data_IF_933478229208
#
_entry.id   IF_933478229208
#
_cell.length_a   1.000
_cell.length_b   1.000
_cell.length_c   1.000
_cell.angle_alpha   90.00
_cell.angle_beta   90.00
_cell.angle_gamma   90.00
#
_symmetry.space_group_name_H-M   'P 1'
#
loop_
_entity.id
_entity.type
_entity.pdbx_description
1 polymer ?
#
# COMPACT_ATOMS: atom_id res chain seq x y z
N UNK A 1 15.54 30.90 -34.78
CA UNK A 1 13.80 29.81 -34.52
C UNK A 1 13.71 29.12 -33.39
N UNK A 2 13.38 29.64 -32.25
CA UNK A 2 13.11 29.34 -30.56
C UNK A 2 11.66 27.71 -31.11
N UNK A 3 12.16 26.31 -30.73
CA UNK A 3 11.38 25.80 -30.80
C UNK A 3 10.98 25.59 -28.89
N UNK A 4 9.99 25.36 -28.87
CA UNK A 4 9.18 25.10 -27.75
C UNK A 4 8.59 23.77 -27.37
N UNK A 5 9.18 23.24 -26.65
CA UNK A 5 9.00 21.98 -26.29
C UNK A 5 8.07 22.04 -25.38
N UNK A 6 6.51 21.47 -26.12
CA UNK A 6 5.69 20.98 -25.78
C UNK A 6 6.03 20.14 -24.63
N UNK A 7 5.73 20.60 -23.16
CA UNK A 7 5.39 19.69 -22.26
C UNK A 7 4.79 18.00 -21.77
N UNK A 8 6.38 17.45 -22.09
CA UNK A 8 5.96 16.19 -21.43
C UNK A 8 5.77 15.83 -20.40
N UNK A 9 4.44 16.16 -20.27
CA UNK A 9 3.21 15.25 -18.66
C UNK A 9 3.62 13.76 -19.06
N UNK A 10 3.69 13.48 -17.78
CA UNK A 10 4.01 11.98 -17.80
C UNK A 10 2.11 11.80 -18.07
N UNK A 11 1.98 10.69 -19.22
CA UNK A 11 0.94 10.09 -19.06
C UNK A 11 0.21 8.97 -17.89
N UNK A 12 0.23 8.90 -17.14
CA UNK A 12 0.33 7.73 -16.11
C UNK A 12 -1.15 8.28 -14.93
N UNK A 13 -1.17 9.15 -14.34
CA UNK A 13 -2.15 9.73 -13.42
C UNK A 13 -3.20 9.84 -13.51
N UNK A 14 -4.15 9.03 -14.35
CA UNK A 14 -5.66 9.04 -14.46
C UNK A 14 -6.26 8.06 -15.28
N UNK A 15 -5.69 6.94 -15.53
CA UNK A 15 -6.39 5.99 -15.81
C UNK A 15 -7.29 4.71 -14.77
N UNK A 16 -8.73 5.05 -14.53
CA UNK A 16 -9.05 4.33 -13.41
C UNK A 16 -9.00 2.99 -14.23
N UNK A 17 -8.41 2.08 -13.42
CA UNK A 17 -8.45 0.63 -13.42
C UNK A 17 -9.74 0.19 -13.17
N UNK A 18 -10.12 -0.62 -14.55
CA UNK A 18 -11.23 -2.00 -14.71
C UNK A 18 -11.10 -2.81 -13.34
N UNK A 19 -12.26 -3.13 -12.73
CA UNK A 19 -12.22 -4.38 -11.54
C UNK A 19 -11.50 -5.25 -11.96
N UNK A 20 -11.51 -5.73 -13.47
CA UNK A 20 -10.56 -6.69 -13.28
C UNK A 20 -9.00 -6.66 -13.42
N UNK A 21 -8.67 -5.57 -13.24
CA UNK A 21 -7.01 -4.78 -13.45
C UNK A 21 -6.94 -4.73 -11.56
N UNK A 22 -7.94 -4.30 -11.15
CA UNK A 22 -7.88 -4.12 -9.87
C UNK A 22 -7.53 -5.51 -8.94
N UNK A 23 -8.26 -6.39 -9.13
CA UNK A 23 -8.61 -7.69 -8.66
C UNK A 23 -6.71 -8.40 -9.23
N UNK A 24 -6.76 -8.57 -10.57
CA UNK A 24 -5.42 -8.99 -10.84
C UNK A 24 -4.12 -8.23 -9.79
N UNK A 25 -4.19 -6.88 -9.62
CA UNK A 25 -3.24 -6.48 -9.16
C UNK A 25 -3.17 -7.02 -7.38
N UNK A 26 -4.62 -6.84 -7.09
CA UNK A 26 -4.65 -7.58 -5.62
C UNK A 26 -4.21 -8.98 -5.14
N UNK A 27 -4.37 -9.83 -6.36
CA UNK A 27 -3.96 -11.28 -6.79
C UNK A 27 -2.40 -10.96 -6.33
N UNK A 28 -2.01 -10.61 -7.32
CA UNK A 28 0.00 -10.68 -7.34
C UNK A 28 0.23 -10.21 -6.51
N UNK A 29 -0.41 -9.02 -5.86
CA UNK A 29 -0.06 -8.34 -4.11
C UNK A 29 -0.01 -9.75 -3.01
N UNK A 30 -1.06 -10.27 -3.11
CA UNK A 30 -1.32 -11.44 -2.00
C UNK A 30 -0.32 -12.41 -2.41
N UNK A 31 -0.55 -13.12 -3.78
CA UNK A 31 0.65 -14.29 -4.32
C UNK A 31 2.40 -13.58 -3.74
N UNK A 32 2.69 -12.56 -3.82
CA UNK A 32 4.21 -11.60 -3.49
C UNK A 32 4.08 -11.84 -1.77
N UNK A 33 3.19 -11.46 -1.23
CA UNK A 33 3.56 -11.64 0.28
C UNK A 33 3.10 -13.10 1.01
N UNK A 34 2.66 -14.02 0.32
CA UNK A 34 2.73 -15.39 0.18
C UNK A 34 4.07 -16.32 0.04
N UNK A 35 4.71 -15.72 -0.44
CA UNK A 35 6.28 -16.21 -0.86
C UNK A 35 7.30 -15.62 0.30
N UNK A 36 6.74 -14.36 0.77
CA UNK A 36 8.01 -13.38 1.88
C UNK A 36 7.63 -14.59 3.09
N UNK A 37 9.20 -14.23 3.67
CA UNK A 37 9.34 -14.96 5.21
C UNK A 37 8.57 -14.21 6.18
N UNK A 38 8.68 -14.46 7.59
CA UNK A 38 8.08 -13.70 8.88
C UNK A 38 8.76 -12.79 8.69
N UNK A 39 10.22 -12.25 8.68
CA UNK A 39 11.00 -11.45 8.90
C UNK A 39 10.52 -10.21 7.38
N UNK A 40 10.55 -10.68 6.24
CA UNK A 40 9.87 -9.75 5.70
C UNK A 40 8.65 -9.06 5.43
N UNK A 41 7.78 -10.28 6.01
CA UNK A 41 6.46 -9.42 6.15
C UNK A 41 6.35 -8.36 7.42
N UNK A 42 7.20 -8.48 8.08
CA UNK A 42 7.34 -7.64 9.73
C UNK A 42 7.70 -6.21 8.95
N UNK A 43 8.81 -6.19 8.71
CA UNK A 43 9.73 -5.08 7.73
C UNK A 43 8.72 -3.88 7.03
N UNK A 44 7.64 -5.01 6.17
CA UNK A 44 6.71 -4.54 5.33
C UNK A 44 5.61 -3.82 6.21
N UNK A 45 4.92 -3.72 7.67
CA UNK A 45 4.57 -3.47 8.25
C UNK A 45 5.43 -2.67 9.36
N UNK A 46 6.59 -3.00 9.34
CA UNK A 46 7.04 -1.69 9.86
C UNK A 46 7.15 -0.47 9.08
N UNK A 47 7.30 -0.45 7.53
CA UNK A 47 7.47 0.23 6.44
C UNK A 47 5.95 0.88 6.55
N UNK A 48 4.89 0.25 6.29
CA UNK A 48 3.89 0.74 5.96
C UNK A 48 3.05 1.46 7.44
N UNK A 49 4.60 1.68 8.66
CA UNK A 49 3.78 2.24 9.87
C UNK A 49 2.77 1.33 10.53
N UNK A 50 2.10 0.35 10.42
CA UNK A 50 1.30 -0.06 11.21
C UNK A 50 1.97 -1.03 12.51
N UNK A 51 2.97 -1.65 12.23
CA UNK A 51 3.77 -1.82 13.62
C UNK A 51 5.16 -1.13 13.60
N UNK A 52 5.30 -0.99 14.78
CA UNK A 52 6.76 -0.08 15.12
C UNK A 52 7.90 -1.44 15.38
N UNK A 53 9.07 -0.86 14.78
CA UNK A 53 10.55 -1.65 15.13
C UNK A 53 10.54 -2.95 16.35
N UNK A 54 9.38 -2.35 17.15
CA UNK A 54 9.73 -3.43 18.83
C UNK A 54 8.30 -4.09 18.38
N UNK A 55 7.53 -4.57 17.56
CA UNK A 55 6.67 -5.18 17.35
C UNK A 55 5.77 -4.76 18.02
N UNK A 56 4.95 -3.35 18.80
CA UNK A 56 3.76 -2.91 19.18
C UNK A 56 3.52 -1.73 17.74
N UNK A 57 1.76 -2.55 17.78
CA UNK A 57 1.24 -1.63 16.90
C UNK A 57 1.45 0.26 17.26
N UNK A 58 1.62 0.77 16.11
CA UNK A 58 1.53 2.20 16.11
C UNK A 58 0.32 2.59 16.82
N UNK A 59 0.13 3.70 17.35
CA UNK A 59 -0.74 4.59 17.77
C UNK A 59 -2.24 4.63 17.11
N UNK A 60 -1.96 4.65 15.64
CA UNK A 60 -3.31 4.99 14.54
C UNK A 60 -4.13 3.37 14.81
N UNK A 61 -3.11 2.46 14.92
CA UNK A 61 -3.80 0.87 14.32
C UNK A 61 -3.93 0.11 16.14
N UNK A 62 -3.01 1.27 16.84
CA UNK A 62 -2.92 -0.03 18.28
C UNK A 62 -3.27 0.78 19.61
N UNK A 63 -4.40 2.17 19.05
CA UNK A 63 -4.69 3.09 20.29
C UNK A 63 -5.85 2.20 20.91
N UNK A 64 -5.82 1.55 22.43
CA UNK A 64 -7.10 1.28 22.67
C UNK A 64 -8.38 1.16 22.11
N UNK A 65 -8.69 -0.07 21.43
CA UNK A 65 -10.20 0.18 21.77
C UNK A 65 -10.81 -0.12 23.18
N UNK A 66 -11.05 0.76 23.39
CA UNK A 66 -12.31 0.21 24.28
C UNK A 66 -13.69 0.12 23.48
N UNK A 67 -13.22 -1.30 23.07
CA UNK A 67 -15.13 -1.49 22.53
C UNK A 67 -15.48 -0.70 21.80
N UNK A 68 -14.67 -0.69 20.57
CA UNK A 68 -15.61 -0.47 19.36
C UNK A 68 -15.48 -1.17 18.24
N UNK A 69 -16.27 -2.20 17.68
CA UNK A 69 -15.75 -3.23 16.51
C UNK A 69 -15.60 -2.32 15.30
N UNK A 70 -14.62 -2.95 14.61
CA UNK A 70 -14.35 -2.20 13.61
C UNK A 70 -15.20 -2.51 12.52
N UNK A 71 -16.05 -1.68 11.77
CA UNK A 71 -17.24 -1.25 10.80
C UNK A 71 -16.48 -1.13 9.42
N UNK A 72 -16.59 -2.33 8.64
CA UNK A 72 -16.62 -1.81 7.35
C UNK A 72 -16.56 -0.72 6.02
#
# INVERSE_FOLDING_TARGET
MKRNSTNSKPRANGTLHTRAELLAAHRRALNAVGKMTAEERFELLVGAGIVSRTGKLTKRYGGRAKNKPFVW
#
